data_IF_983946028366
#
_entry.id   IF_983946028366
#
_cell.length_a   1.000
_cell.length_b   1.000
_cell.length_c   1.000
_cell.angle_alpha   90.00
_cell.angle_beta   90.00
_cell.angle_gamma   90.00
#
_symmetry.space_group_name_H-M   'P 1'
#
loop_
_entity.id
_entity.type
_entity.pdbx_description
1 polymer ?
#
# COMPACT_ATOMS: atom_id res chain seq x y z
N UNK A 1 -7.93 -10.78 7.85
CA UNK A 1 -6.71 -11.28 9.21
C UNK A 1 -5.63 -10.98 8.49
N UNK A 2 -4.73 -10.58 8.89
CA UNK A 2 -3.08 -10.50 8.46
C UNK A 2 -2.16 -11.85 8.42
N UNK A 3 -2.03 -12.35 7.33
CA UNK A 3 -1.36 -13.40 7.31
C UNK A 3 -0.24 -13.78 8.45
N UNK A 4 -0.41 -14.30 9.18
CA UNK A 4 0.76 -15.26 10.26
C UNK A 4 1.73 -14.86 9.84
N UNK A 5 2.21 -15.90 8.31
CA UNK A 5 3.32 -15.60 8.14
C UNK A 5 3.97 -14.90 7.10
N UNK A 6 3.38 -13.92 6.61
CA UNK A 6 3.81 -12.40 6.33
C UNK A 6 4.01 -11.84 7.43
N UNK A 7 3.22 -11.53 8.41
CA UNK A 7 3.91 -10.54 9.75
C UNK A 7 4.89 -11.22 10.34
N UNK A 8 5.09 -12.75 10.59
CA UNK A 8 6.53 -13.06 10.73
C UNK A 8 7.25 -12.80 9.38
N UNK A 9 7.56 -12.72 8.04
CA UNK A 9 8.60 -12.10 7.58
C UNK A 9 8.49 -10.81 7.45
N UNK A 10 7.55 -9.67 7.54
CA UNK A 10 7.65 -8.69 7.96
C UNK A 10 8.54 -8.10 9.35
N UNK A 11 8.67 -8.63 10.12
CA UNK A 11 9.36 -8.76 11.58
C UNK A 11 10.79 -9.24 11.37
N UNK A 12 11.14 -10.22 10.42
CA UNK A 12 12.10 -10.57 9.96
C UNK A 12 13.19 -9.76 9.31
N UNK A 13 12.52 -9.03 8.08
CA UNK A 13 12.87 -8.52 7.50
C UNK A 13 13.47 -7.06 8.20
N UNK A 14 12.52 -6.79 8.74
CA UNK A 14 13.02 -5.45 10.12
C UNK A 14 14.35 -5.61 10.27
N UNK A 15 14.14 -6.97 11.31
CA UNK A 15 15.42 -7.56 12.15
C UNK A 15 16.55 -7.24 11.01
N UNK A 16 16.52 -7.66 10.30
CA UNK A 16 17.59 -7.75 8.69
C UNK A 16 18.18 -6.97 8.91
N UNK A 17 17.40 -5.66 8.57
CA UNK A 17 17.07 -4.22 7.86
C UNK A 17 18.20 -3.24 9.03
N UNK A 18 18.29 -3.42 10.42
CA UNK A 18 18.60 -2.79 11.46
C UNK A 18 19.51 -2.42 10.66
N UNK A 19 20.72 -3.07 10.71
CA UNK A 19 22.40 -3.07 10.29
C UNK A 19 22.61 -1.64 9.26
N UNK A 20 21.46 -1.83 8.13
CA UNK A 20 21.84 -1.62 7.07
C UNK A 20 20.81 0.09 7.62
N UNK A 21 19.65 0.61 8.08
CA UNK A 21 19.18 1.72 8.63
C UNK A 21 20.56 2.98 9.01
N UNK A 22 20.55 3.82 7.74
CA UNK A 22 21.69 4.71 8.22
C UNK A 22 21.15 6.60 8.55
N UNK A 23 19.71 6.58 8.89
CA UNK A 23 19.36 7.71 9.84
C UNK A 23 18.81 8.48 9.02
N UNK A 24 18.92 8.45 7.11
CA UNK A 24 18.01 9.08 6.37
C UNK A 24 16.49 9.36 6.50
N UNK A 25 16.47 8.80 7.38
CA UNK A 25 14.90 8.64 7.32
C UNK A 25 14.18 9.18 8.56
N UNK A 26 13.39 9.05 9.22
CA UNK A 26 12.89 9.21 10.59
C UNK A 26 12.61 7.24 10.99
N UNK A 27 13.17 6.73 12.08
CA UNK A 27 12.45 4.83 12.13
C UNK A 27 11.28 4.73 12.22
N UNK A 28 10.23 5.31 11.81
CA UNK A 28 8.65 5.11 11.43
C UNK A 28 8.65 4.86 10.07
N UNK A 29 9.21 5.12 8.77
CA UNK A 29 8.92 5.82 7.39
C UNK A 29 10.34 4.81 7.34
N UNK A 30 11.53 4.13 8.12
CA UNK A 30 12.16 3.12 7.34
C UNK A 30 11.11 2.10 7.96
N UNK A 31 10.59 1.64 9.00
CA UNK A 31 10.10 0.42 9.04
C UNK A 31 8.88 0.21 8.44
N UNK A 32 8.44 1.27 7.69
CA UNK A 32 7.07 1.35 6.71
C UNK A 32 7.72 0.82 5.90
N UNK A 33 8.86 1.63 5.32
CA UNK A 33 9.52 1.06 3.81
C UNK A 33 9.49 -0.62 3.73
N UNK A 34 10.19 -1.08 4.98
CA UNK A 34 10.46 -2.45 5.23
C UNK A 34 9.17 -2.99 4.36
N UNK A 35 8.50 -2.78 5.89
CA UNK A 35 7.03 -3.50 5.96
C UNK A 35 5.92 -3.90 4.01
N UNK A 36 6.24 -2.69 4.06
CA UNK A 36 5.83 -2.50 2.60
C UNK A 36 6.10 -3.46 1.68
N UNK A 37 7.54 -2.92 1.26
CA UNK A 37 8.04 -3.83 0.48
C UNK A 37 8.12 -5.62 0.83
N UNK A 38 8.48 -5.77 1.75
CA UNK A 38 8.15 -7.08 2.24
C UNK A 38 6.69 -7.62 1.72
N UNK A 39 5.52 -6.82 2.20
CA UNK A 39 4.03 -7.57 1.65
C UNK A 39 4.12 -7.34 0.19
N UNK A 40 4.65 -6.27 -0.42
CA UNK A 40 4.61 -6.46 -1.89
C UNK A 40 4.92 -7.77 -2.29
N UNK A 41 6.52 -7.91 -2.07
CA UNK A 41 7.03 -8.88 -2.36
C UNK A 41 6.32 -10.17 -1.93
N UNK A 42 5.78 -10.17 -1.04
CA UNK A 42 4.99 -11.90 -0.74
C UNK A 42 3.99 -11.90 -1.22
N UNK A 43 3.05 -10.66 -1.87
CA UNK A 43 2.05 -10.87 -2.98
C UNK A 43 2.54 -11.49 -4.00
N UNK A 44 3.17 -10.79 -4.59
CA UNK A 44 3.99 -11.17 -5.99
C UNK A 44 4.52 -12.92 -5.89
N UNK A 45 5.23 -13.59 -4.69
CA UNK A 45 5.16 -14.60 -4.28
C UNK A 45 4.51 -15.37 -4.32
N UNK A 46 2.94 -15.32 -3.98
CA UNK A 46 1.62 -15.55 -3.57
C UNK A 46 1.56 -15.93 -4.75
N UNK A 47 1.22 -14.67 -5.72
CA UNK A 47 0.41 -14.74 -6.61
C UNK A 47 1.17 -16.01 -7.98
N UNK A 48 2.21 -16.07 -7.47
CA UNK A 48 2.71 -16.89 -8.86
C UNK A 48 2.75 -18.58 -8.61
N UNK A 49 2.45 -18.86 -6.97
CA UNK A 49 2.32 -19.98 -6.53
C UNK A 49 0.98 -20.54 -6.48
N UNK A 50 0.50 -19.34 -6.17
CA UNK A 50 -1.59 -19.70 -6.38
C UNK A 50 -2.16 -18.61 -7.90
N UNK A 51 -1.97 -19.46 -8.97
CA UNK A 51 -2.90 -18.93 -10.14
C UNK A 51 -4.34 -18.63 -9.48
N UNK A 52 -4.55 -16.89 -9.74
CA UNK A 52 -5.87 -16.25 -9.64
C UNK A 52 -5.70 -15.66 -8.22
N UNK A 53 -5.46 -16.04 -7.29
CA UNK A 53 -4.83 -15.16 -6.09
C UNK A 53 -4.68 -13.69 -6.35
N UNK A 54 -5.43 -13.21 -5.92
CA UNK A 54 -5.32 -11.60 -5.93
C UNK A 54 -4.65 -10.96 -4.86
N UNK A 55 -3.74 -9.72 -5.36
CA UNK A 55 -3.50 -8.67 -3.94
C UNK A 55 -4.02 -8.60 -3.53
N UNK A 56 -5.29 -8.35 -3.61
CA UNK A 56 -6.72 -7.82 -3.05
C UNK A 56 -6.91 -8.53 -1.39
N UNK A 57 -6.51 -9.71 -1.37
CA UNK A 57 -6.49 -10.13 -0.26
C UNK A 57 -5.22 -9.97 0.99
N UNK A 58 -4.22 -9.57 0.17
CA UNK A 58 -3.45 -9.03 1.18
C UNK A 58 -3.75 -7.16 1.92
N UNK A 59 -4.76 -6.83 0.49
CA UNK A 59 -4.65 -5.14 1.42
C UNK A 59 -5.76 -5.02 1.82
N UNK A 60 -6.76 -6.59 2.00
CA UNK A 60 -8.50 -6.88 2.95
C UNK A 60 -7.30 -7.11 4.23
N UNK A 61 -6.66 -7.66 4.03
CA UNK A 61 -5.91 -8.24 5.67
C UNK A 61 -5.22 -6.93 6.15
N UNK A 62 -4.44 -6.40 5.70
CA UNK A 62 -4.01 -4.83 6.35
C UNK A 62 -5.12 -4.25 6.72
N UNK A 63 -5.82 -4.24 5.42
CA UNK A 63 -7.31 -2.91 6.09
C UNK A 63 -8.36 -3.34 7.55
N UNK A 64 -8.12 -4.51 7.70
CA UNK A 64 -8.96 -5.58 9.02
C UNK A 64 -8.59 -4.85 10.15
N UNK A 65 -7.00 -5.13 9.41
CA UNK A 65 -6.56 -4.94 11.13
C UNK A 65 -6.35 -3.50 11.79
N UNK A 66 -7.03 -2.44 10.52
CA UNK A 66 -7.10 -1.28 11.43
C UNK A 66 -8.75 -0.85 10.98
N UNK A 67 -9.19 -1.82 10.94
CA UNK A 67 -11.00 -1.26 10.64
C UNK A 67 -11.25 -1.06 12.03
N UNK A 68 -12.08 -0.15 12.07
CA UNK A 68 -13.50 0.27 13.34
C UNK A 68 -14.97 -0.32 12.92
N UNK A 69 -15.56 -0.64 13.66
CA UNK A 69 -16.93 -0.80 12.77
C UNK A 69 -17.82 0.44 12.58
N UNK A 70 -18.64 0.56 11.72
CA UNK A 70 -18.93 2.11 11.24
C UNK A 70 -17.91 2.35 10.09
N UNK A 71 -17.46 2.08 9.39
CA UNK A 71 -16.27 2.66 8.24
C UNK A 71 -17.84 3.09 7.63
N UNK A 72 -17.63 4.59 6.95
CA UNK A 72 -18.44 5.30 5.96
C UNK A 72 -18.19 4.56 4.31
N UNK A 73 -18.94 3.68 4.23
CA UNK A 73 -19.48 3.39 2.61
C UNK A 73 -18.17 4.45 1.49
N UNK A 74 -18.12 5.23 1.44
CA UNK A 74 -17.24 6.27 0.64
C UNK A 74 -15.89 5.90 0.88
N UNK A 75 -15.37 5.58 1.80
CA UNK A 75 -14.14 4.73 2.48
C UNK A 75 -13.92 3.43 2.28
N UNK A 76 -15.04 2.53 2.76
CA UNK A 76 -14.69 1.34 1.77
C UNK A 76 -14.99 1.16 0.22
N UNK A 77 -15.56 1.92 -0.49
CA UNK A 77 -15.55 2.39 -1.90
C UNK A 77 -14.16 2.40 -2.34
N UNK A 78 -13.50 3.39 -1.48
CA UNK A 78 -12.16 4.24 -2.25
C UNK A 78 -10.60 2.76 -1.69
N UNK A 79 -11.24 1.97 -0.89
CA UNK A 79 -10.10 1.33 -0.38
C UNK A 79 -10.21 0.04 -1.26
N UNK A 80 -11.20 -0.44 -1.86
CA UNK A 80 -11.85 -1.49 -3.02
C UNK A 80 -11.18 -1.12 -4.28
N UNK A 81 -11.02 0.46 -4.62
CA UNK A 81 -10.37 0.91 -5.76
C UNK A 81 -8.97 0.92 -5.84
N UNK A 82 -8.64 1.45 -4.66
CA UNK A 82 -7.52 1.16 -4.39
C UNK A 82 -5.97 -0.34 -4.48
N UNK A 83 -6.97 -0.92 -3.86
CA UNK A 83 -6.89 -2.80 -4.08
C UNK A 83 -6.41 -2.98 -5.48
N UNK A 84 -7.49 -2.46 -6.49
CA UNK A 84 -7.48 -2.80 -7.86
C UNK A 84 -6.05 -2.37 -8.54
N UNK A 85 -5.52 -1.44 -7.83
CA UNK A 85 -4.36 -0.60 -8.32
C UNK A 85 -2.92 -1.20 -8.87
N UNK A 86 -2.44 -1.39 -9.64
CA UNK A 86 -0.91 -1.52 -9.40
C UNK A 86 0.05 -1.74 -8.10
N UNK A 87 1.20 -2.81 -8.49
CA UNK A 87 1.59 -2.60 -6.67
C UNK A 87 2.43 -1.26 -6.43
N UNK A 88 3.03 -0.29 -7.31
CA UNK A 88 3.34 0.97 -6.98
C UNK A 88 2.39 1.89 -6.54
N UNK A 89 1.29 1.86 -7.66
CA UNK A 89 0.37 2.64 -7.32
C UNK A 89 -0.43 2.82 -6.56
N UNK A 90 -0.68 1.32 -5.77
CA UNK A 90 -1.31 0.85 -4.69
C UNK A 90 -0.84 1.60 -3.67
N UNK A 91 0.72 1.52 -3.32
CA UNK A 91 1.50 1.88 -2.54
C UNK A 91 1.58 3.35 -2.50
N UNK A 92 1.52 3.96 -3.28
CA UNK A 92 1.78 5.23 -3.39
C UNK A 92 0.43 5.96 -2.99
N UNK A 93 -0.66 5.37 -3.21
CA UNK A 93 -2.45 5.62 -2.41
C UNK A 93 -2.39 5.35 -1.02
N UNK A 94 -1.86 4.34 -0.44
CA UNK A 94 -2.20 3.86 0.48
C UNK A 94 -0.96 4.90 1.69
N UNK A 95 0.05 5.25 0.75
CA UNK A 95 0.87 6.25 1.90
C UNK A 95 0.27 7.51 1.93
N UNK A 96 -0.10 7.97 0.96
CA UNK A 96 -0.77 8.94 1.09
C UNK A 96 -1.99 9.17 1.98
N UNK A 97 -2.82 8.08 2.10
CA UNK A 97 -3.69 8.17 2.87
C UNK A 97 -3.42 8.05 4.38
N UNK A 98 -2.37 7.32 4.59
CA UNK A 98 -1.61 7.10 6.15
C UNK A 98 -1.27 8.65 6.43
N UNK A 99 -1.56 9.69 5.58
CA UNK A 99 -0.54 11.08 5.90
C UNK A 99 0.61 11.16 5.53
N UNK A 100 1.25 10.42 5.09
CA UNK A 100 2.84 11.10 4.46
C UNK A 100 2.82 12.03 3.24
N UNK A 101 4.03 12.63 3.63
CA UNK A 101 4.12 13.67 2.26
C UNK A 101 4.86 13.32 1.15
N UNK A 102 4.91 14.06 -0.38
CA UNK A 102 5.20 13.21 -1.48
C UNK A 102 6.28 12.90 -1.20
N UNK A 103 7.73 13.43 -0.20
CA UNK A 103 9.04 13.67 -0.20
C UNK A 103 9.17 12.31 0.47
N UNK A 104 8.08 12.12 1.44
CA UNK A 104 8.46 11.10 1.92
C UNK A 104 7.74 9.50 1.03
N UNK A 105 6.73 9.89 0.43
CA UNK A 105 6.73 8.47 -0.32
C UNK A 105 7.48 8.22 -1.20
N UNK A 106 8.10 9.22 -1.75
CA UNK A 106 9.11 8.84 -3.03
C UNK A 106 10.12 8.41 -2.12
N UNK A 107 11.18 8.77 -1.37
CA UNK A 107 11.82 7.80 -0.43
C UNK A 107 11.36 6.51 -0.01
N UNK A 108 10.25 6.13 0.67
CA UNK A 108 9.70 4.84 0.97
C UNK A 108 9.51 3.98 -0.57
N UNK A 109 8.95 4.05 -1.63
CA UNK A 109 8.69 3.64 -2.66
C UNK A 109 9.78 3.39 -3.58
N UNK A 110 10.69 4.35 -3.86
CA UNK A 110 11.66 4.54 -4.58
C UNK A 110 11.79 5.74 -5.63
N UNK A 111 10.91 6.28 -5.77
CA UNK A 111 10.53 7.41 -6.66
C UNK A 111 11.35 8.70 -6.78
N UNK A 112 11.21 9.49 -7.63
CA UNK A 112 10.93 10.55 -7.52
C UNK A 112 9.69 11.77 -7.28
N UNK A 113 10.51 12.83 -5.96
CA UNK A 113 9.13 13.70 -5.72
C UNK A 113 7.98 13.95 -6.86
N UNK A 114 8.42 14.56 -7.79
CA UNK A 114 7.67 14.63 -9.09
C UNK A 114 7.06 13.42 -9.69
N UNK A 115 7.59 12.57 -9.73
CA UNK A 115 7.17 10.99 -10.39
C UNK A 115 5.68 10.92 -9.46
N UNK A 116 6.05 10.84 -8.00
CA UNK A 116 4.93 10.85 -7.15
C UNK A 116 3.79 11.42 -7.40
N UNK A 117 3.89 12.94 -7.55
CA UNK A 117 2.84 14.04 -7.78
C UNK A 117 1.82 13.54 -9.24
N UNK A 118 2.84 13.16 -9.79
CA UNK A 118 2.06 12.82 -11.49
C UNK A 118 1.40 11.59 -11.14
N UNK A 119 1.74 10.06 -10.53
CA UNK A 119 1.09 8.70 -10.16
C UNK A 119 -0.37 9.67 -9.60
N UNK A 120 0.08 10.54 -8.61
CA UNK A 120 -1.43 10.52 -7.30
C UNK A 120 -2.50 11.37 -8.17
N UNK A 121 -1.67 12.42 -9.20
CA UNK A 121 -2.92 13.11 -10.10
C UNK A 121 -3.39 12.15 -11.07
N UNK A 122 -2.59 10.89 -11.70
CA UNK A 122 -3.23 10.08 -12.51
C UNK A 122 -4.42 8.99 -11.83
N UNK A 123 -4.18 8.93 -10.43
CA UNK A 123 -5.08 8.41 -9.55
C UNK A 123 -6.09 8.86 -9.25
N UNK A 124 -5.90 9.79 -8.87
CA UNK A 124 -7.01 11.08 -8.45
C UNK A 124 -8.38 10.83 -9.35
N UNK A 125 -7.57 11.07 -10.59
CA UNK A 125 -8.40 11.12 -12.05
C UNK A 125 -9.19 10.16 -12.64
N UNK A 126 -8.18 8.90 -12.41
CA UNK A 126 -9.18 7.48 -12.47
C UNK A 126 -10.30 7.59 -11.75
N UNK A 127 -10.03 7.34 -10.51
CA UNK A 127 -10.59 6.87 -9.10
C UNK A 127 -12.11 8.00 -9.20
N UNK A 128 -12.19 9.02 -9.88
CA UNK A 128 -13.40 10.35 -9.90
C UNK A 128 -13.63 9.79 -11.12
N UNK A 129 -13.04 9.31 -12.44
CA UNK A 129 -13.79 8.73 -13.52
C UNK A 129 -15.12 7.56 -13.23
N UNK A 130 -14.40 6.63 -12.53
CA UNK A 130 -15.41 5.64 -11.65
C UNK A 130 -16.20 5.70 -10.98
N UNK A 131 -16.24 6.71 -10.24
CA UNK A 131 -17.08 7.11 -9.08
C UNK A 131 -18.31 8.33 -10.33
N UNK A 132 -18.26 8.54 -11.14
CA UNK A 132 -19.06 9.30 -12.37
C UNK A 132 -19.81 8.24 -12.95
N UNK A 133 -18.63 7.22 -13.77
CA UNK A 133 -19.96 5.89 -13.89
C UNK A 133 -20.64 5.16 -13.44
N UNK A 134 -20.06 4.75 -11.93
CA UNK A 134 -21.26 4.33 -10.97
C UNK A 134 -22.27 5.42 -10.83
N UNK A 135 -22.49 6.66 -10.77
CA UNK A 135 -22.92 7.43 -10.25
C UNK A 135 -24.52 7.40 -11.31
N UNK A 136 -23.71 7.34 -13.11
CA UNK A 136 -24.93 7.07 -13.54
C UNK A 136 -25.16 6.03 -14.34
N UNK A 137 -24.50 4.95 -13.52
CA UNK A 137 -25.59 3.50 -13.49
C UNK A 137 -26.60 3.41 -13.09
#
# INVERSE_FOLDING_TARGET
MLDQDLFQEIVIQVWRSVDAFRGESSVPTWMYRVALNTAIAWTRKEDRHQHGKQPLAVVEGLLTTSSSDGRDPRVEWLYRQIANLKDVDRSVALLLLDGFSYKEIAAIVGLTESNVGVKINRIKSELAGKRAEEAES
#
